data_IF_938350589705
#
_entry.id   IF_938350589705
#
_cell.length_a   1.000
_cell.length_b   1.000
_cell.length_c   1.000
_cell.angle_alpha   90.00
_cell.angle_beta   90.00
_cell.angle_gamma   90.00
#
_symmetry.space_group_name_H-M   'P 1'
#
loop_
_entity.id
_entity.type
_entity.pdbx_description
1 polymer ?
#
# COMPACT_ATOMS: atom_id res chain seq x y z
N UNK A 1 4.10 4.21 4.38
CA UNK A 1 3.14 4.34 5.07
C UNK A 1 2.14 4.99 4.25
N UNK A 2 0.73 4.46 4.41
CA UNK A 2 -0.33 4.99 3.69
C UNK A 2 -1.71 5.87 4.48
N UNK A 3 -2.55 6.77 4.08
CA UNK A 3 -3.70 7.18 4.65
C UNK A 3 -4.63 5.92 5.79
N UNK A 4 -4.35 5.17 5.23
CA UNK A 4 -5.37 3.87 5.73
C UNK A 4 -4.72 3.33 6.89
N UNK A 5 -3.40 3.43 7.24
CA UNK A 5 -2.37 3.17 7.91
C UNK A 5 -2.68 3.95 9.06
N UNK A 6 -3.10 5.23 9.33
CA UNK A 6 -3.34 5.77 10.51
C UNK A 6 -4.81 6.02 10.79
N UNK A 7 -6.11 6.43 9.53
CA UNK A 7 -7.69 6.09 9.96
C UNK A 7 -8.13 5.12 10.81
N UNK A 8 -7.21 3.24 10.47
CA UNK A 8 -7.30 2.45 11.66
C UNK A 8 -7.01 2.56 12.87
N UNK A 9 -6.58 3.98 13.02
CA UNK A 9 -6.35 3.91 15.01
C UNK A 9 -7.80 4.74 15.30
N UNK A 10 -7.83 5.65 14.83
CA UNK A 10 -9.01 6.47 15.15
C UNK A 10 -10.54 5.67 15.63
N UNK A 11 -10.48 4.47 15.53
CA UNK A 11 -11.48 4.00 15.69
C UNK A 11 -11.89 3.07 17.02
N UNK A 12 -10.78 3.45 18.28
CA UNK A 12 -10.40 3.09 19.64
C UNK A 12 -10.35 4.01 20.48
N UNK A 13 -10.32 5.32 20.59
CA UNK A 13 -10.33 5.70 21.52
C UNK A 13 -11.74 6.80 22.29
N UNK A 14 -12.36 5.39 22.96
CA UNK A 14 -12.97 5.68 24.32
C UNK A 14 -12.80 6.51 25.60
N UNK A 15 -13.16 7.62 25.58
CA UNK A 15 -12.94 8.75 26.32
C UNK A 15 -12.45 8.19 28.27
N UNK A 16 -11.37 9.04 28.34
CA UNK A 16 -11.10 9.24 29.72
C UNK A 16 -10.29 10.20 29.78
N UNK A 17 -10.22 11.21 30.40
CA UNK A 17 -9.66 12.42 31.49
C UNK A 17 -8.01 13.12 31.26
N UNK A 18 -7.81 14.54 31.48
CA UNK A 18 -6.99 14.96 31.24
C UNK A 18 -5.82 14.86 32.01
N UNK A 19 -4.52 15.17 31.55
CA UNK A 19 -3.36 14.95 32.29
C UNK A 19 -2.24 14.53 31.57
N UNK A 20 -1.86 14.76 30.38
CA UNK A 20 -0.95 14.44 29.56
C UNK A 20 -0.93 15.09 28.15
N UNK A 21 0.16 15.94 27.76
CA UNK A 21 0.10 15.95 25.87
C UNK A 21 0.10 14.79 25.38
N UNK A 22 -1.29 14.06 25.27
CA UNK A 22 -1.42 12.84 24.77
C UNK A 22 -1.12 12.97 23.37
N UNK A 23 0.20 12.69 22.22
CA UNK A 23 0.78 12.96 21.36
C UNK A 23 -0.23 11.67 20.60
N UNK A 24 -0.58 12.85 19.52
CA UNK A 24 -2.13 12.09 18.68
C UNK A 24 -1.25 11.11 18.28
N UNK A 25 -1.60 9.58 17.93
CA UNK A 25 -1.41 8.62 17.89
C UNK A 25 -0.99 8.36 16.27
N UNK A 26 -1.13 9.40 15.55
CA UNK A 26 -0.77 9.12 14.09
C UNK A 26 0.75 9.93 14.07
N UNK A 27 1.34 10.65 15.04
CA UNK A 27 2.13 11.49 15.40
C UNK A 27 3.17 10.32 15.73
N UNK A 28 2.87 9.60 16.79
CA UNK A 28 3.99 8.61 16.89
C UNK A 28 4.54 7.58 15.73
N UNK A 29 3.08 6.94 14.97
CA UNK A 29 3.54 6.16 13.95
C UNK A 29 4.88 6.79 13.07
N UNK A 30 4.23 7.91 13.51
CA UNK A 30 5.38 8.85 12.22
C UNK A 30 6.42 9.13 12.66
N UNK A 31 6.77 9.22 13.96
CA UNK A 31 8.25 9.50 14.33
C UNK A 31 8.76 7.40 14.50
N UNK A 32 8.10 6.47 14.77
CA UNK A 32 8.43 5.58 14.74
C UNK A 32 9.12 5.19 13.73
N UNK A 33 8.34 5.82 12.10
CA UNK A 33 8.79 5.67 10.57
C UNK A 33 9.79 5.98 10.51
N UNK A 34 10.20 7.03 10.98
CA UNK A 34 11.39 8.36 10.42
C UNK A 34 12.25 7.64 11.63
N UNK A 35 12.03 6.61 12.71
CA UNK A 35 13.27 6.26 13.56
C UNK A 35 13.23 5.31 12.96
N UNK A 36 13.00 4.19 12.12
CA UNK A 36 13.28 3.08 11.49
C UNK A 36 13.85 3.78 10.16
N UNK A 37 13.28 4.19 9.16
CA UNK A 37 14.33 4.90 8.40
C UNK A 37 15.61 5.17 8.43
N UNK A 38 15.42 5.91 9.90
CA UNK A 38 17.30 6.74 10.21
C UNK A 38 17.66 5.64 10.84
N UNK A 39 17.49 4.68 10.99
CA UNK A 39 17.88 3.25 11.57
C UNK A 39 19.11 2.72 10.39
N UNK A 40 18.34 2.63 9.39
CA UNK A 40 18.55 2.17 7.90
C UNK A 40 19.63 3.07 7.43
N UNK A 41 19.85 3.76 7.68
CA UNK A 41 20.70 4.68 7.10
C UNK A 41 19.76 6.20 6.02
N UNK A 42 18.69 6.11 6.07
CA UNK A 42 18.03 7.23 5.52
C UNK A 42 17.63 8.63 5.80
N UNK A 43 18.21 9.29 5.24
CA UNK A 43 18.36 11.03 5.70
C UNK A 43 16.46 11.61 5.34
N UNK A 44 15.92 10.74 4.58
CA UNK A 44 14.32 11.38 4.18
C UNK A 44 13.54 10.43 4.15
N UNK A 45 12.72 10.40 4.33
CA UNK A 45 10.81 9.92 4.47
C UNK A 45 10.08 10.64 3.86
N UNK A 46 9.24 9.60 2.91
CA UNK A 46 7.82 10.11 2.09
C UNK A 46 6.91 9.27 2.85
N UNK A 47 6.02 10.01 2.96
CA UNK A 47 4.56 9.14 3.34
C UNK A 47 3.47 10.23 2.94
N UNK A 48 2.39 9.46 1.93
CA UNK A 48 0.99 10.04 1.69
C UNK A 48 0.39 10.70 2.47
N UNK A 49 0.46 10.70 4.08
CA UNK A 49 -0.35 11.24 4.68
C UNK A 49 0.33 13.09 5.43
N UNK A 50 1.65 12.73 5.32
CA UNK A 50 2.28 13.98 5.99
C UNK A 50 2.89 15.02 4.53
N UNK A 51 3.63 14.47 3.38
CA UNK A 51 3.85 14.69 2.23
C UNK A 51 2.80 14.67 1.36
N UNK A 52 1.74 15.01 1.34
CA UNK A 52 0.61 15.34 0.34
C UNK A 52 -0.44 16.00 0.75
N UNK A 53 0.07 17.64 0.43
CA UNK A 53 -1.45 18.20 0.48
C UNK A 53 -2.92 17.72 0.04
N UNK A 54 -3.52 16.44 0.74
CA UNK A 54 -4.80 16.32 0.47
C UNK A 54 -5.38 17.55 -0.14
N UNK A 55 -5.41 19.36 0.69
CA UNK A 55 -7.02 19.71 0.24
C UNK A 55 -6.07 20.68 -0.92
N UNK A 56 -5.06 20.66 -1.41
CA UNK A 56 -4.45 20.83 -2.95
C UNK A 56 -5.02 19.91 -3.86
N UNK A 57 -6.34 20.05 -4.70
CA UNK A 57 -6.71 19.30 -5.91
C UNK A 57 -5.89 18.98 -7.18
N UNK A 58 -4.70 20.14 -7.20
CA UNK A 58 -3.92 20.00 -7.91
C UNK A 58 -2.29 18.48 -7.91
N UNK A 59 -2.44 19.10 -6.52
CA UNK A 59 -1.45 18.57 -5.78
C UNK A 59 -1.89 16.93 -5.63
N UNK A 60 -2.73 16.48 -4.98
CA UNK A 60 -3.50 15.74 -4.63
C UNK A 60 -3.56 15.00 -6.13
N UNK A 61 -4.12 15.14 -7.03
CA UNK A 61 -4.39 14.66 -8.13
C UNK A 61 -2.85 14.46 -8.86
N UNK A 62 -1.52 14.87 -8.90
CA UNK A 62 -0.49 14.87 -9.54
C UNK A 62 0.10 13.89 -8.06
N UNK A 63 0.13 14.10 -7.27
CA UNK A 63 0.81 13.00 -6.20
C UNK A 63 0.34 11.45 -6.64
N UNK A 64 -1.34 11.38 -6.43
CA UNK A 64 -1.53 9.82 -6.75
C UNK A 64 -0.97 9.40 -8.11
N UNK A 65 -1.21 10.45 -9.05
CA UNK A 65 -0.80 9.57 -10.17
C UNK A 65 0.20 9.25 -10.39
N UNK A 66 1.53 10.39 -9.90
CA UNK A 66 2.99 9.43 -9.21
C UNK A 66 3.13 8.99 -8.33
N UNK A 67 2.62 8.48 -7.35
CA UNK A 67 2.24 7.45 -6.25
C UNK A 67 3.58 6.10 -6.88
N UNK A 68 2.88 5.49 -7.49
CA UNK A 68 3.78 4.29 -8.02
C UNK A 68 4.78 4.81 -8.56
N UNK A 69 5.35 5.84 -8.86
CA UNK A 69 6.91 5.86 -9.46
C UNK A 69 7.82 6.52 -7.96
N UNK A 70 6.65 6.98 -7.03
CA UNK A 70 7.75 7.52 -6.23
C UNK A 70 8.34 6.16 -5.05
N UNK A 71 6.88 5.35 -4.93
CA UNK A 71 7.54 3.96 -4.79
C UNK A 71 8.60 2.99 -5.56
N UNK A 72 8.50 2.95 -6.82
CA UNK A 72 9.41 2.47 -7.77
C UNK A 72 11.09 3.33 -7.20
N UNK A 73 10.75 4.42 -7.06
CA UNK A 73 12.32 5.43 -7.16
C UNK A 73 12.73 4.72 -5.57
N UNK A 74 11.84 4.64 -4.48
CA UNK A 74 12.31 4.29 -3.29
C UNK A 74 12.91 3.45 -2.84
N UNK A 75 14.24 4.05 -2.36
CA UNK A 75 15.30 3.49 -1.91
C UNK A 75 14.70 2.03 -0.84
N UNK A 76 13.87 1.93 0.02
CA UNK A 76 13.27 1.23 0.45
C UNK A 76 11.68 1.42 1.22
N UNK A 77 10.79 0.46 0.95
CA UNK A 77 9.56 0.66 1.10
C UNK A 77 8.93 0.34 2.90
N UNK A 78 8.75 0.88 4.06
CA UNK A 78 8.90 0.56 5.48
C UNK A 78 7.13 0.19 4.82
N UNK A 79 6.61 -1.16 5.72
CA UNK A 79 5.53 -1.70 5.91
C UNK A 79 4.83 -1.86 7.18
N UNK A 80 4.23 -0.98 7.72
CA UNK A 80 4.00 -1.24 9.27
C UNK A 80 2.42 -2.55 9.18
N UNK A 81 2.30 -3.38 10.01
CA UNK A 81 1.80 -4.14 10.47
C UNK A 81 1.15 -4.03 11.79
N UNK A 82 -0.32 -3.21 11.91
CA UNK A 82 -0.84 -2.68 12.70
C UNK A 82 -1.04 -3.70 13.50
N UNK A 83 -1.80 -5.21 12.87
CA UNK A 83 -2.41 -6.43 13.44
C UNK A 83 -1.81 -7.16 13.53
N UNK A 84 -0.59 -7.26 13.49
CA UNK A 84 0.65 -8.15 13.71
C UNK A 84 1.24 -8.30 15.06
N UNK A 85 1.54 -8.91 15.86
CA UNK A 85 1.99 -9.28 17.08
C UNK A 85 3.57 -9.64 16.25
N UNK A 86 4.88 -8.79 17.67
CA UNK A 86 5.93 -9.15 17.31
C UNK A 86 6.29 -10.89 18.02
N UNK A 87 5.45 -11.82 18.54
CA UNK A 87 5.15 -12.93 18.59
C UNK A 87 5.19 -13.96 17.57
N UNK A 88 6.19 -14.67 17.24
CA UNK A 88 5.89 -15.53 16.19
C UNK A 88 4.71 -17.16 16.66
N UNK A 89 4.59 -17.17 17.93
CA UNK A 89 4.18 -18.50 18.69
C UNK A 89 2.66 -17.69 19.51
N UNK A 90 1.98 -17.50 18.41
CA UNK A 90 0.13 -17.90 18.01
C UNK A 90 -0.18 -18.98 18.18
N UNK A 91 -0.95 -19.60 19.36
CA UNK A 91 -1.14 -21.09 19.90
C UNK A 91 -1.98 -21.63 18.76
N UNK A 92 -1.07 -22.41 17.90
CA UNK A 92 -1.28 -22.90 17.04
C UNK A 92 -0.64 -22.77 15.36
N UNK A 93 0.52 -22.17 15.09
CA UNK A 93 1.40 -22.29 14.51
C UNK A 93 1.21 -21.83 13.13
N UNK A 94 0.41 -20.90 12.56
CA UNK A 94 -0.11 -20.04 11.58
C UNK A 94 -0.21 -18.36 12.05
N UNK A 95 0.60 -17.18 11.62
CA UNK A 95 0.38 -16.29 11.57
C UNK A 95 -0.39 -15.57 11.36
N UNK A 96 -1.42 -14.94 11.89
CA UNK A 96 -2.50 -14.36 11.26
C UNK A 96 -2.33 -13.22 9.71
N UNK A 97 -3.02 -13.19 8.97
CA UNK A 97 -3.26 -12.94 7.93
C UNK A 97 -2.88 -11.71 7.87
N UNK A 98 -2.49 -9.99 7.79
CA UNK A 98 -2.18 -9.06 7.75
C UNK A 98 -3.41 -8.46 7.05
N UNK A 99 -4.25 -7.52 7.72
CA UNK A 99 -5.01 -6.78 6.92
C UNK A 99 -4.23 -5.78 5.70
N UNK A 100 -3.50 -5.73 5.93
CA UNK A 100 -2.27 -4.43 4.72
C UNK A 100 -2.76 -5.53 3.45
N UNK A 101 -3.04 -6.96 3.41
CA UNK A 101 -3.12 -7.62 2.19
C UNK A 101 -3.78 -6.99 1.14
N UNK A 102 -5.32 -6.76 2.06
CA UNK A 102 -6.51 -6.62 1.72
C UNK A 102 -6.42 -5.04 1.16
N UNK A 103 -5.82 -4.63 1.94
CA UNK A 103 -6.22 -2.53 1.03
C UNK A 103 -5.91 -2.84 -0.40
N UNK A 104 -6.54 -2.03 -0.37
CA UNK A 104 -6.49 -1.64 -2.60
C UNK A 104 -4.90 -0.91 -3.20
N UNK A 105 -4.61 -0.50 -2.13
CA UNK A 105 -3.28 0.15 -2.19
C UNK A 105 -1.95 -0.48 -2.39
N UNK A 106 -1.92 -1.74 -1.65
CA UNK A 106 -1.12 -2.53 -1.50
C UNK A 106 -0.45 -2.86 -2.61
N UNK A 107 -1.46 -2.93 -3.84
CA UNK A 107 -0.94 -3.76 -5.04
C UNK A 107 0.21 -2.98 -5.58
N UNK A 108 -0.35 -1.73 -5.48
CA UNK A 108 0.83 -0.61 -6.07
C UNK A 108 2.19 -0.38 -4.83
N UNK A 109 2.21 0.55 -3.55
CA UNK A 109 3.14 -0.26 -2.71
C UNK A 109 4.00 -1.36 -2.91
N UNK A 110 3.45 -2.28 -3.03
CA UNK A 110 4.18 -3.84 -3.48
C UNK A 110 5.02 -3.77 -4.64
N UNK A 111 4.15 -3.63 -5.69
CA UNK A 111 4.69 -3.87 -7.14
C UNK A 111 5.57 -3.07 -7.18
N UNK A 112 5.35 -1.67 -7.09
CA UNK A 112 6.82 -0.62 -7.33
C UNK A 112 7.67 -0.90 -6.49
N UNK A 113 7.79 -1.27 -5.31
CA UNK A 113 8.89 -1.25 -4.71
C UNK A 113 9.89 -2.18 -4.96
N UNK A 114 11.41 -1.92 -4.95
CA UNK A 114 12.48 -2.48 -5.09
C UNK A 114 12.73 -3.47 -3.63
N UNK A 115 12.43 -2.96 -2.41
CA UNK A 115 12.69 -3.44 -1.25
C UNK A 115 11.73 -3.35 -0.24
N UNK A 116 11.10 -4.00 0.60
CA UNK A 116 10.00 -4.35 1.62
C UNK A 116 10.84 -4.26 2.94
N UNK A 117 10.56 -3.67 3.99
CA UNK A 117 10.98 -4.03 5.63
C UNK A 117 9.06 -3.92 6.19
N UNK A 118 8.86 -5.28 6.90
CA UNK A 118 8.06 -5.27 7.66
C UNK A 118 8.37 -5.15 9.21
N UNK A 119 7.29 -4.33 9.86
CA UNK A 119 7.12 -4.12 11.07
C UNK A 119 6.19 -4.33 11.63
N UNK A 120 6.15 -4.94 13.38
CA UNK A 120 4.75 -5.28 13.41
C UNK A 120 4.11 -3.98 13.98
N UNK A 121 3.14 -4.39 14.97
CA UNK A 121 2.23 -3.69 15.97
C UNK A 121 3.05 -2.74 16.92
N UNK A 122 4.08 -3.26 17.47
CA UNK A 122 4.94 -2.49 18.34
C UNK A 122 6.43 -1.95 17.45
N UNK A 123 6.40 -1.91 16.63
CA UNK A 123 7.17 -1.46 15.80
C UNK A 123 8.60 -2.38 15.50
N UNK A 124 8.35 -3.63 16.09
CA UNK A 124 9.36 -4.53 16.40
C UNK A 124 9.79 -5.05 14.50
N UNK A 125 10.83 -4.99 14.02
CA UNK A 125 11.53 -5.63 12.64
C UNK A 125 10.88 -7.20 12.99
N UNK A 126 10.30 -8.09 12.24
CA UNK A 126 9.73 -8.85 12.09
C UNK A 126 10.84 -9.79 11.78
N UNK A 127 11.53 -10.76 12.56
CA UNK A 127 13.44 -10.79 12.45
C UNK A 127 14.07 -12.03 11.77
N UNK A 128 13.00 -12.59 10.63
CA UNK A 128 13.87 -12.89 9.84
C UNK A 128 14.54 -12.73 8.93
N UNK A 129 14.57 -11.05 8.90
CA UNK A 129 15.03 -10.24 8.20
C UNK A 129 16.22 -8.76 8.25
N UNK A 130 16.76 -9.22 8.89
CA UNK A 130 18.09 -8.64 8.80
C UNK A 130 18.89 -7.97 7.89
N UNK A 131 18.35 -8.36 6.65
CA UNK A 131 18.54 -8.21 5.31
C UNK A 131 17.30 -7.11 4.49
N UNK A 132 17.89 -6.27 3.48
CA UNK A 132 16.57 -5.40 3.07
C UNK A 132 16.05 -6.71 2.17
N UNK A 133 14.73 -7.26 2.44
CA UNK A 133 13.52 -7.75 1.38
C UNK A 133 13.50 -7.32 0.15
N UNK A 134 14.35 -7.79 -0.76
CA UNK A 134 14.39 -7.78 -2.29
C UNK A 134 13.19 -8.88 -2.29
N UNK A 135 11.92 -8.46 -2.42
CA UNK A 135 11.00 -9.60 -2.64
C UNK A 135 11.33 -9.82 -4.29
N UNK A 136 11.52 -8.90 -4.89
CA UNK A 136 12.11 -9.27 -6.33
C UNK A 136 13.21 -10.50 -6.92
N UNK A 137 13.64 -10.85 -5.39
CA UNK A 137 14.56 -12.47 -6.03
C UNK A 137 13.22 -13.66 -5.59
N UNK A 138 13.50 -14.61 -5.95
CA UNK A 138 12.73 -15.56 -6.01
C UNK A 138 13.16 -16.36 -4.13
N UNK A 139 12.51 -16.38 -3.72
CA UNK A 139 12.87 -16.09 -1.94
C UNK A 139 11.99 -16.84 -0.80
N UNK A 140 12.03 -16.38 0.35
CA UNK A 140 10.75 -17.32 0.92
C UNK A 140 9.69 -16.15 1.20
N UNK A 141 9.91 -15.03 0.83
CA UNK A 141 8.98 -13.79 0.98
C UNK A 141 8.45 -13.86 -0.58
N UNK A 142 9.01 -14.00 -1.24
CA UNK A 142 8.58 -13.54 -2.40
C UNK A 142 7.14 -14.58 -2.99
N UNK A 143 7.16 -16.17 -2.06
CA UNK A 143 5.86 -17.08 -2.24
C UNK A 143 5.42 -16.55 -0.90
N UNK A 144 5.69 -15.84 0.32
CA UNK A 144 4.59 -15.98 0.92
C UNK A 144 3.66 -14.43 0.53
N UNK A 145 4.21 -13.50 -0.13
CA UNK A 145 3.81 -12.68 -0.56
C UNK A 145 2.51 -12.85 -1.85
N UNK A 146 3.59 -13.40 -2.38
CA UNK A 146 2.35 -14.45 -3.80
C UNK A 146 1.27 -14.75 -3.16
N UNK A 147 1.55 -15.81 -2.04
CA UNK A 147 0.35 -16.85 -1.46
C UNK A 147 -0.54 -16.29 -1.41
N UNK A 148 -0.40 -15.55 -0.05
CA UNK A 148 -1.17 -14.17 0.81
C UNK A 148 -2.08 -13.20 -0.28
N UNK A 149 -1.23 -12.61 -1.77
CA UNK A 149 -1.63 -11.48 -2.43
C UNK A 149 -2.71 -12.08 -3.71
N UNK A 150 -2.18 -13.31 -3.27
CA UNK A 150 -2.84 -14.16 -5.02
C UNK A 150 -1.65 -13.40 -6.21
N UNK A 151 -1.14 -12.18 -6.02
CA UNK A 151 -0.45 -12.12 -7.30
C UNK A 151 0.99 -12.78 -7.52
N UNK A 152 1.09 -13.55 -8.80
CA UNK A 152 2.09 -14.76 -9.06
C UNK A 152 3.50 -13.74 -8.86
N UNK A 153 4.50 -15.04 -7.99
CA UNK A 153 5.86 -14.52 -7.72
C UNK A 153 6.69 -13.94 -9.01
N UNK A 154 6.38 -14.07 -10.22
CA UNK A 154 7.34 -13.38 -11.47
C UNK A 154 6.85 -11.96 -11.38
N UNK A 155 5.43 -11.49 -11.45
CA UNK A 155 4.76 -10.53 -10.86
C UNK A 155 5.29 -9.32 -10.21
N UNK A 156 5.35 -10.25 -8.73
CA UNK A 156 6.39 -9.02 -7.88
C UNK A 156 7.82 -9.10 -7.98
N UNK A 157 8.18 -9.84 -9.04
CA UNK A 157 9.70 -9.99 -9.31
C UNK A 157 10.16 -8.77 -10.31
N UNK A 158 9.33 -8.83 -11.47
CA UNK A 158 9.59 -8.01 -13.08
C UNK A 158 8.62 -7.55 -13.33
N UNK A 159 7.58 -6.65 -12.24
CA UNK A 159 6.49 -5.70 -12.54
C UNK A 159 6.94 -4.99 -13.66
N UNK A 160 6.35 -4.87 -14.82
CA UNK A 160 6.02 -3.84 -15.67
C UNK A 160 4.83 -3.19 -16.06
N UNK A 161 4.90 -1.68 -15.68
CA UNK A 161 3.58 -1.66 -15.87
C UNK A 161 2.95 -1.22 -17.18
N UNK A 162 1.69 -1.42 -17.26
CA UNK A 162 1.04 -1.32 -19.01
C UNK A 162 -0.27 -1.69 -18.80
N UNK A 163 -1.17 -1.80 -19.79
CA UNK A 163 -2.58 -2.05 -19.91
C UNK A 163 -2.21 -4.11 -20.36
N UNK A 164 -1.03 -4.57 -20.81
CA UNK A 164 -1.19 -5.94 -20.35
C UNK A 164 -1.71 -6.55 -19.51
N UNK A 165 -2.57 -7.68 -19.66
CA UNK A 165 -3.55 -8.25 -18.83
C UNK A 165 -4.62 -7.71 -18.30
N UNK A 166 -5.06 -7.26 -18.49
CA UNK A 166 -6.11 -6.12 -17.93
C UNK A 166 -6.56 -6.84 -16.76
N UNK A 167 -7.44 -7.82 -17.53
CA UNK A 167 -8.27 -9.18 -16.47
C UNK A 167 -7.86 -9.68 -15.67
N UNK A 168 -6.12 -9.41 -15.86
CA UNK A 168 -5.60 -10.31 -14.62
C UNK A 168 -4.94 -9.51 -13.76
N UNK A 169 -4.85 -8.37 -13.91
CA UNK A 169 -4.42 -6.95 -12.89
C UNK A 169 -5.48 -6.37 -11.98
N UNK A 170 -6.63 -7.07 -12.98
CA UNK A 170 -8.16 -6.04 -12.22
C UNK A 170 -8.26 -7.08 -11.03
N UNK A 171 -8.20 -8.87 -11.25
CA UNK A 171 -8.77 -10.07 -10.81
C UNK A 171 -7.89 -9.50 -9.40
N UNK A 172 -6.37 -9.21 -9.68
CA UNK A 172 -5.78 -9.31 -8.28
C UNK A 172 -6.68 -8.19 -7.25
N UNK A 173 -6.94 -6.74 -7.87
CA UNK A 173 -7.79 -5.56 -6.86
C UNK A 173 -8.89 -6.39 -6.35
N UNK A 174 -9.87 -7.13 -7.46
CA UNK A 174 -11.06 -7.83 -6.98
C UNK A 174 -11.71 -7.95 -5.42
N UNK A 175 -10.89 -8.46 -4.63
CA UNK A 175 -10.87 -8.53 -3.29
C UNK A 175 -10.17 -7.78 -2.80
N UNK A 176 -9.93 -6.93 -3.03
CA UNK A 176 -9.39 -5.84 -1.80
C UNK A 176 -10.35 -4.89 -1.54
N UNK A 177 -10.18 -3.96 -0.54
CA UNK A 177 -10.51 -2.90 0.06
C UNK A 177 -10.43 -1.50 0.02
N UNK A 178 -10.65 -0.61 -0.43
CA UNK A 178 -10.34 1.00 0.01
C UNK A 178 -11.61 1.62 1.05
N UNK A 179 -10.25 2.68 2.01
CA UNK A 179 -11.50 4.04 2.30
C UNK A 179 -12.50 4.42 1.57
N UNK A 180 -11.94 5.10 0.81
CA UNK A 180 -12.54 5.67 -0.41
C UNK A 180 -12.70 5.09 -1.37
N UNK A 181 -14.07 5.10 -1.70
CA UNK A 181 -14.39 4.09 -2.93
C UNK A 181 -13.84 4.36 -4.31
N UNK A 182 -13.56 5.86 -4.38
CA UNK A 182 -12.65 6.09 -5.61
C UNK A 182 -11.30 5.49 -5.66
N UNK A 183 -10.92 5.21 -4.67
CA UNK A 183 -9.44 4.81 -4.24
C UNK A 183 -9.53 3.55 -5.05
N UNK A 184 -10.58 2.95 -5.04
CA UNK A 184 -10.63 1.68 -6.01
C UNK A 184 -10.01 1.69 -7.24
N UNK A 185 -10.34 2.87 -8.08
CA UNK A 185 -9.52 3.05 -9.44
C UNK A 185 -8.00 4.00 -9.31
N UNK A 186 -8.11 5.01 -8.21
CA UNK A 186 -6.38 5.89 -8.13
C UNK A 186 -5.35 4.94 -7.31
N UNK A 187 -5.70 3.43 -6.55
CA UNK A 187 -4.55 2.81 -6.24
C UNK A 187 -4.30 1.62 -7.69
N UNK A 188 -4.69 2.02 -8.69
CA UNK A 188 -4.46 1.18 -10.01
C UNK A 188 -4.03 1.73 -11.10
N UNK A 189 -3.64 3.37 -10.87
CA UNK A 189 -3.17 4.10 -12.00
C UNK A 189 -1.59 3.99 -12.39
N UNK A 190 -0.74 4.09 -11.26
CA UNK A 190 0.41 3.07 -11.66
C UNK A 190 0.53 1.51 -12.35
N UNK A 191 -0.67 0.61 -11.88
CA UNK A 191 -0.06 -0.66 -12.48
C UNK A 191 -0.38 -0.60 -13.51
N UNK A 192 -1.52 0.59 -14.52
CA UNK A 192 -1.90 0.53 -15.93
C UNK A 192 -0.58 1.49 -16.41
N UNK A 193 -0.27 2.31 -16.13
CA UNK A 193 0.62 3.51 -16.57
C UNK A 193 -1.06 4.34 -17.38
N UNK A 194 -1.77 4.73 -16.02
CA UNK A 194 -2.84 5.56 -16.83
C UNK A 194 -2.78 6.90 -15.93
N UNK A 195 -3.19 8.03 -17.11
CA UNK A 195 -3.18 8.70 -16.06
C UNK A 195 -4.54 9.64 -15.98
N UNK A 196 -5.35 9.79 -14.59
CA UNK A 196 -7.10 10.06 -14.51
C UNK A 196 -6.82 11.25 -13.39
N UNK A 197 -7.31 12.65 -14.04
CA UNK A 197 -8.26 13.36 -12.88
C UNK A 197 -8.75 12.98 -12.04
N UNK A 198 -8.14 13.19 -10.39
CA UNK A 198 -8.61 12.18 -9.05
C UNK A 198 -10.17 13.24 -8.88
N UNK A 199 -10.78 12.83 -8.64
CA UNK A 199 -11.92 13.84 -8.19
C UNK A 199 -12.72 12.54 -7.10
N UNK A 200 -12.06 13.44 -5.72
CA UNK A 200 -12.90 12.64 -4.55
C UNK A 200 -14.63 13.21 -4.07
N UNK A 201 -15.80 12.65 -4.11
CA UNK A 201 -16.77 12.49 -4.35
C UNK A 201 -17.52 12.30 -5.45
N UNK A 202 -16.68 11.79 -6.35
CA UNK A 202 -17.61 11.17 -7.32
C UNK A 202 -17.70 9.60 -7.23
N UNK A 203 -17.60 9.03 -6.21
CA UNK A 203 -17.95 7.85 -5.93
C UNK A 203 -17.79 6.59 -6.93
N UNK A 204 -18.39 5.91 -7.19
CA UNK A 204 -18.18 4.60 -7.95
C UNK A 204 -17.76 4.80 -9.48
N UNK A 205 -18.47 6.36 -10.19
CA UNK A 205 -17.93 6.66 -11.32
C UNK A 205 -16.54 6.82 -11.35
N UNK A 206 -15.36 6.99 -10.57
CA UNK A 206 -14.05 6.77 -10.88
C UNK A 206 -13.73 5.54 -11.02
N UNK A 207 -13.95 4.70 -10.78
CA UNK A 207 -13.93 3.00 -11.43
C UNK A 207 -14.38 2.97 -12.44
N UNK A 208 -15.39 3.71 -13.14
CA UNK A 208 -15.73 3.58 -14.16
C UNK A 208 -14.77 4.32 -15.42
N UNK A 209 -14.79 5.70 -15.15
CA UNK A 209 -13.42 6.47 -15.94
C UNK A 209 -11.83 5.41 -16.02
N UNK A 210 -12.07 4.89 -15.05
CA UNK A 210 -11.00 3.53 -15.18
C UNK A 210 -10.69 2.69 -16.38
N UNK A 211 -11.84 2.35 -16.15
CA UNK A 211 -12.46 0.89 -17.02
C UNK A 211 -12.45 1.60 -18.72
N UNK A 212 -13.07 2.79 -18.72
CA UNK A 212 -12.66 3.79 -19.91
C UNK A 212 -11.54 3.74 -20.58
N UNK A 213 -10.73 4.47 -19.71
CA UNK A 213 -9.33 4.48 -20.48
C UNK A 213 -8.51 3.19 -20.98
N UNK A 214 -9.20 2.16 -19.74
CA UNK A 214 -7.94 1.03 -20.44
C UNK A 214 -8.71 0.14 -21.32
N UNK A 215 -10.20 0.96 -21.52
CA UNK A 215 -11.07 0.42 -22.97
C UNK A 215 -10.44 0.89 -23.94
N UNK A 216 -10.23 2.29 -24.15
CA UNK A 216 -9.56 3.45 -25.23
C UNK A 216 -7.85 3.18 -25.29
N UNK A 217 -7.51 2.17 -24.92
CA UNK A 217 -5.68 2.23 -24.89
C UNK A 217 -5.87 0.55 -25.42
N UNK A 218 -6.83 -0.67 -24.79
CA UNK A 218 -6.47 -1.93 -25.18
C UNK A 218 -7.36 -2.56 -26.09
N UNK A 219 -9.19 -2.04 -26.07
CA UNK A 219 -10.19 -2.59 -26.52
C UNK A 219 -10.55 -3.93 -26.05
N UNK A 220 -9.78 -4.28 -25.13
CA UNK A 220 -9.96 -5.19 -24.30
C UNK A 220 -11.57 -5.43 -23.05
N UNK A 221 -12.45 -6.15 -23.96
CA UNK A 221 -13.80 -6.20 -23.18
C UNK A 221 -13.54 -7.54 -21.83
N UNK A 222 -12.34 -8.20 -22.04
CA UNK A 222 -12.45 -9.37 -20.62
C UNK A 222 -11.92 -8.12 -19.32
N UNK A 223 -12.24 -7.54 -19.60
CA UNK A 223 -11.52 -6.00 -18.04
C UNK A 223 -12.98 -6.29 -17.22
N UNK A 224 -14.55 -6.42 -17.63
CA UNK A 224 -15.75 -6.87 -17.16
C UNK A 224 -15.46 -8.34 -16.38
N UNK A 225 -15.08 -9.05 -16.70
CA UNK A 225 -14.50 -10.25 -16.13
C UNK A 225 -13.80 -10.22 -15.11
N UNK A 226 -13.65 -9.78 -14.02
CA UNK A 226 -12.49 -9.57 -12.64
C UNK A 226 -12.99 -9.94 -11.38
#
# INVERSE_FOLDING_TARGET
>A
MTRQDLEQNDSQVSSSSEGEDDIPAGVEKLQEFCCAAAKCGFRWAWTDTCCINKQDYAEASESLNTMFKWYRCSALTIVYLHDVDDDIKDCGGRRKRPSWVDRGWTLQEMLAAKSLRFYSKEWTLLEETARLIDHRKKNFWSRALSRTTGVPGDDLVNFKTGTDQVRLRLRWAARRTTTKVEDMAYCLLGIFDVSLPVMYGEGPRAFVRLQEELMKRTGDLSLFDW
#
